data_IF_698209225248
#
_entry.id   IF_698209225248
#
_cell.length_a   1.000
_cell.length_b   1.000
_cell.length_c   1.000
_cell.angle_alpha   90.00
_cell.angle_beta   90.00
_cell.angle_gamma   90.00
#
_symmetry.space_group_name_H-M   'P 1'
#
loop_
_entity.id
_entity.type
_entity.pdbx_description
1 polymer ?
#
# COMPACT_ATOMS: atom_id res chain seq x y z
N UNK A 1 -19.55 -2.91 -7.64
CA UNK A 1 -18.83 -3.75 -8.57
C UNK A 1 -17.49 -4.11 -7.90
N UNK A 2 -16.95 -5.69 -8.08
CA UNK A 2 -15.65 -6.09 -7.64
C UNK A 2 -14.82 -5.44 -8.50
N UNK A 3 -13.76 -5.69 -7.91
CA UNK A 3 -12.25 -5.36 -8.79
C UNK A 3 -12.33 -6.38 -9.87
N UNK A 4 -11.54 -6.34 -10.67
CA UNK A 4 -11.35 -7.20 -11.72
C UNK A 4 -9.75 -6.85 -11.95
N UNK A 5 -9.26 -8.26 -12.26
CA UNK A 5 -7.72 -8.38 -12.24
C UNK A 5 -7.16 -7.82 -13.14
N UNK A 6 -7.51 -7.40 -14.16
CA UNK A 6 -6.44 -6.46 -15.38
C UNK A 6 -6.09 -5.47 -15.06
N UNK A 7 -7.21 -5.02 -14.33
CA UNK A 7 -7.38 -3.42 -13.83
C UNK A 7 -7.20 -2.52 -12.48
N UNK A 8 -6.45 -3.57 -11.54
CA UNK A 8 -5.82 -3.49 -10.17
C UNK A 8 -4.59 -2.65 -10.13
N UNK A 9 -4.11 -1.81 -9.40
CA UNK A 9 -3.20 -1.11 -9.10
C UNK A 9 -2.81 -1.13 -7.87
N UNK A 10 -3.43 -1.29 -7.07
CA UNK A 10 -3.37 -0.99 -5.32
C UNK A 10 -3.58 -2.18 -4.26
N UNK A 11 -2.44 -2.74 -4.06
CA UNK A 11 -2.47 -3.65 -3.10
C UNK A 11 -2.49 -2.81 -1.53
N UNK A 12 -3.10 -3.39 -0.65
CA UNK A 12 -3.47 -2.58 0.98
C UNK A 12 -2.72 -3.73 1.75
N UNK A 13 -1.84 -4.24 2.07
CA UNK A 13 -1.22 -5.20 3.04
C UNK A 13 -2.22 -5.75 4.69
N UNK A 14 -1.33 -6.42 5.33
CA UNK A 14 -2.41 -6.99 6.18
C UNK A 14 -2.18 -5.80 7.86
N UNK A 15 -0.84 -4.84 8.31
CA UNK A 15 -1.22 -3.79 8.84
C UNK A 15 -2.48 -2.22 8.74
N UNK A 16 -2.92 -3.13 7.38
CA UNK A 16 -3.75 -1.97 7.14
C UNK A 16 -5.10 -2.33 6.82
N UNK A 17 -5.39 -3.32 7.12
CA UNK A 17 -6.57 -4.50 6.59
C UNK A 17 -7.94 -3.65 6.47
N UNK A 18 -8.28 -2.80 7.80
CA UNK A 18 -9.87 -2.14 7.48
C UNK A 18 -9.72 -1.07 6.57
N UNK A 19 -8.64 -0.68 6.19
CA UNK A 19 -8.15 0.33 5.29
C UNK A 19 -8.36 0.06 3.71
N UNK A 20 -8.15 -1.31 3.62
CA UNK A 20 -7.82 -2.24 2.32
C UNK A 20 -9.01 -2.86 1.97
N UNK A 21 -10.54 -3.03 2.77
CA UNK A 21 -11.52 -3.43 2.57
C UNK A 21 -12.63 -2.22 2.31
N UNK A 22 -12.22 -1.09 2.97
CA UNK A 22 -13.37 0.09 2.73
C UNK A 22 -12.40 0.72 1.49
N UNK A 23 -11.34 0.60 0.81
CA UNK A 23 -10.75 0.80 -0.52
C UNK A 23 -11.72 0.05 -1.52
N UNK A 24 -11.35 -1.30 -1.30
CA UNK A 24 -11.89 -2.47 -2.65
C UNK A 24 -13.54 -1.82 -2.55
N UNK A 25 -14.02 -1.93 -1.14
CA UNK A 25 -15.92 -1.02 -1.39
C UNK A 25 -15.78 -0.28 -2.36
N UNK A 26 -15.02 1.24 -2.28
CA UNK A 26 -15.09 2.10 -2.98
C UNK A 26 -14.51 1.68 -4.57
N UNK A 27 -13.16 1.28 -4.52
CA UNK A 27 -12.34 1.44 -5.53
C UNK A 27 -12.53 -0.04 -6.51
N UNK A 28 -12.65 -0.02 -8.14
CA UNK A 28 -12.47 -1.37 -8.95
C UNK A 28 -11.21 -2.03 -8.87
N UNK A 29 -10.24 -1.09 -8.27
CA UNK A 29 -8.87 -1.07 -8.86
C UNK A 29 -7.62 -1.40 -7.27
N UNK A 30 -8.58 -1.96 -6.34
CA UNK A 30 -8.10 -2.08 -5.05
C UNK A 30 -8.25 -3.49 -4.79
N UNK A 31 -6.97 -4.21 -4.53
CA UNK A 31 -6.98 -5.48 -3.30
C UNK A 31 -6.77 -5.25 -1.88
N UNK A 32 -6.54 -6.48 -1.32
CA UNK A 32 -6.22 -6.41 0.24
C UNK A 32 -5.87 -7.96 0.20
N UNK A 33 -5.00 -8.04 1.28
CA UNK A 33 -4.35 -9.00 1.67
C UNK A 33 -5.89 -9.92 2.12
N UNK A 34 -5.73 -11.38 1.58
CA UNK A 34 -7.04 -12.20 1.24
C UNK A 34 -8.14 -11.96 0.63
N UNK A 35 -7.92 -11.31 -0.51
CA UNK A 35 -9.19 -10.66 -1.33
C UNK A 35 -8.80 -11.89 -2.44
N UNK A 36 -9.92 -12.61 -2.62
CA UNK A 36 -9.94 -13.51 -3.44
C UNK A 36 -9.19 -13.36 -5.37
N UNK A 37 -9.09 -11.98 -5.72
CA UNK A 37 -7.95 -11.76 -6.74
C UNK A 37 -6.91 -11.59 -6.73
N UNK A 38 -6.07 -11.99 -5.21
CA UNK A 38 -4.72 -12.33 -5.25
C UNK A 38 -5.10 -13.06 -4.18
N UNK A 39 -4.87 -13.94 -4.72
CA UNK A 39 -4.88 -15.67 -3.92
C UNK A 39 -3.63 -15.91 -3.22
N UNK A 40 -2.85 -15.83 -4.06
CA UNK A 40 -0.98 -16.11 -3.39
C UNK A 40 -0.88 -14.88 -1.86
N UNK A 41 -1.97 -13.90 -1.35
CA UNK A 41 -1.78 -13.51 -0.31
C UNK A 41 -3.08 -13.65 0.35
N UNK A 42 -3.49 -14.91 1.63
CA UNK A 42 -3.86 -14.54 1.58
C UNK A 42 -4.00 -14.22 3.09
N UNK A 43 -4.84 -14.18 3.90
CA UNK A 43 -4.23 -13.59 5.73
C UNK A 43 -3.24 -14.46 6.26
N UNK A 44 -2.36 -13.51 6.85
CA UNK A 44 -1.26 -14.17 7.53
C UNK A 44 0.33 -14.33 6.59
N UNK A 45 -0.18 -14.28 5.13
CA UNK A 45 1.19 -14.50 4.12
C UNK A 45 2.62 -13.46 4.59
N UNK A 46 3.42 -14.47 4.84
CA UNK A 46 5.05 -13.70 4.62
C UNK A 46 5.48 -12.86 3.84
N UNK A 47 6.27 -12.17 4.23
CA UNK A 47 6.78 -11.41 3.53
C UNK A 47 7.82 -11.56 2.09
N UNK A 48 7.93 -13.06 2.23
CA UNK A 48 8.90 -13.78 1.04
C UNK A 48 7.58 -14.39 0.16
N UNK A 49 6.73 -14.50 0.30
CA UNK A 49 5.62 -14.63 -0.21
C UNK A 49 4.33 -13.87 -1.38
N UNK A 50 3.90 -12.45 -0.38
CA UNK A 50 3.51 -11.60 -0.31
C UNK A 50 4.49 -10.45 -1.81
N UNK A 51 5.77 -10.55 -1.03
CA UNK A 51 6.41 -9.13 -1.87
C UNK A 51 6.52 -9.40 -3.30
N UNK A 52 7.20 -10.77 -3.21
CA UNK A 52 6.93 -11.34 -5.29
C UNK A 52 5.84 -11.49 -5.90
N UNK A 53 4.40 -11.65 -5.48
CA UNK A 53 3.35 -11.63 -5.86
C UNK A 53 2.81 -10.34 -6.35
N UNK A 54 2.87 -9.44 -5.17
CA UNK A 54 2.49 -7.88 -5.22
C UNK A 54 3.89 -7.61 -6.59
N UNK A 55 4.86 -7.62 -6.55
CA UNK A 55 5.60 -6.86 -7.34
C UNK A 55 5.44 -7.99 -9.04
N UNK A 56 4.73 -8.84 -8.83
CA UNK A 56 5.52 -9.51 -10.04
C UNK A 56 3.59 -8.92 -10.92
N UNK A 57 2.43 -8.75 -10.31
CA UNK A 57 1.63 -7.31 -10.82
C UNK A 57 1.58 -6.30 -10.99
N UNK A 58 2.85 -5.50 -10.65
CA UNK A 58 3.35 -4.19 -10.75
C UNK A 58 1.71 -3.19 -9.66
N UNK A 59 1.58 -3.96 -8.69
CA UNK A 59 0.54 -3.17 -7.58
C UNK A 59 1.39 -2.14 -6.38
N UNK A 60 0.74 -1.20 -6.52
CA UNK A 60 1.31 -0.15 -5.91
C UNK A 60 0.68 -0.46 -4.44
N UNK A 61 1.63 -0.65 -3.28
CA UNK A 61 1.12 -0.82 -2.00
C UNK A 61 0.78 0.30 -1.06
N UNK A 62 0.17 0.24 0.10
CA UNK A 62 -0.37 0.72 0.99
C UNK A 62 -0.14 0.18 2.12
N UNK A 63 0.38 0.74 2.85
CA UNK A 63 0.87 0.08 4.34
C UNK A 63 0.82 1.24 5.59
N UNK A 64 0.71 0.90 6.62
CA UNK A 64 0.77 1.67 8.16
C UNK A 64 2.35 1.47 7.99
N UNK A 65 2.83 2.66 8.21
CA UNK A 65 4.04 2.97 9.28
C UNK A 65 4.13 2.58 10.28
N UNK A 66 4.82 1.19 10.64
CA UNK A 66 4.91 0.52 11.90
C UNK A 66 6.56 0.85 11.81
N UNK A 67 7.36 2.23 11.87
CA UNK A 67 8.80 2.02 12.23
C UNK A 67 9.47 1.47 11.29
N UNK A 68 9.47 1.53 9.95
CA UNK A 68 9.72 0.69 9.04
C UNK A 68 11.47 1.34 8.92
N UNK A 69 11.21 2.45 9.45
CA UNK A 69 12.80 2.60 9.26
C UNK A 69 14.12 1.55 10.48
N UNK A 70 13.15 1.35 11.06
CA UNK A 70 13.63 0.30 12.26
C UNK A 70 14.06 -0.78 11.90
N UNK A 71 13.34 -1.42 10.87
CA UNK A 71 13.49 -2.39 9.76
C UNK A 71 14.02 -2.77 8.58
N UNK A 72 15.84 -2.29 8.78
CA UNK A 72 16.46 -2.43 7.13
C UNK A 72 16.53 -3.46 6.33
N UNK A 73 16.08 -5.08 7.17
CA UNK A 73 16.17 -6.16 6.27
C UNK A 73 15.14 -5.95 5.24
N UNK A 74 13.82 -5.98 6.29
CA UNK A 74 12.21 -5.50 5.25
C UNK A 74 11.87 -4.88 4.56
N UNK A 75 12.95 -3.63 4.67
CA UNK A 75 13.01 -2.33 3.26
C UNK A 75 13.73 -2.87 2.77
N UNK A 76 15.01 -3.09 2.50
CA UNK A 76 15.79 -3.49 1.30
C UNK A 76 15.04 -4.79 0.85
N UNK A 77 14.21 -6.06 1.52
CA UNK A 77 13.17 -5.97 0.45
C UNK A 77 12.34 -6.03 -0.34
N UNK A 78 11.81 -4.95 0.10
CA UNK A 78 10.62 -3.68 -1.05
C UNK A 78 11.41 -3.37 -1.89
N UNK A 79 13.27 -2.71 -1.35
CA UNK A 79 13.79 -2.12 -2.67
C UNK A 79 14.37 -3.18 -3.53
N UNK A 80 14.80 -4.51 -3.51
CA UNK A 80 15.19 -5.29 -4.25
C UNK A 80 13.90 -5.50 -5.10
N UNK A 81 12.83 -5.65 -4.62
CA UNK A 81 11.55 -6.25 -5.09
C UNK A 81 11.00 -4.89 -6.25
N UNK A 82 11.44 -3.73 -6.13
CA UNK A 82 11.07 -2.27 -6.74
C UNK A 82 9.85 -2.23 -6.62
N UNK A 83 9.54 -2.18 -5.58
CA UNK A 83 8.08 -1.69 -4.77
C UNK A 83 8.44 -0.40 -5.00
N UNK A 84 6.53 -0.24 -4.68
CA UNK A 84 6.36 1.48 -4.74
C UNK A 84 5.17 1.41 -3.75
N UNK A 85 5.81 2.27 -2.72
CA UNK A 85 4.55 2.16 -1.47
C UNK A 85 4.62 3.42 -1.09
N UNK A 86 3.29 3.17 -0.64
CA UNK A 86 2.67 4.56 0.28
C UNK A 86 2.67 4.44 2.05
N UNK A 87 3.26 4.75 2.71
CA UNK A 87 3.20 4.44 4.26
C UNK A 87 2.23 5.40 4.71
N UNK A 88 0.75 4.70 5.23
CA UNK A 88 -0.17 5.93 6.13
C UNK A 88 0.34 6.30 6.90
N UNK A 89 1.44 7.53 8.03
CA UNK A 89 1.64 7.85 9.12
C UNK A 89 0.36 8.30 9.96
N UNK A 90 0.41 8.11 11.51
CA UNK A 90 -1.03 8.42 12.22
C UNK A 90 -0.65 7.60 13.79
N UNK A 91 -1.51 8.28 14.39
CA UNK A 91 -1.65 7.39 15.44
C UNK A 91 -2.34 6.42 16.02
N UNK A 92 -1.16 5.55 16.91
CA UNK A 92 -1.43 4.32 16.56
C UNK A 92 -2.54 3.53 16.74
N UNK A 93 -3.96 4.34 17.43
CA UNK A 93 -5.55 4.11 17.88
C UNK A 93 -6.57 4.69 16.48
N UNK A 94 -5.86 5.50 16.01
CA UNK A 94 -6.90 5.75 14.79
C UNK A 94 -7.65 4.86 13.85
N UNK A 95 -8.97 5.29 14.05
CA UNK A 95 -9.91 4.22 13.17
C UNK A 95 -9.39 4.68 11.62
N UNK A 96 -10.10 3.11 11.52
CA UNK A 96 -10.00 3.08 9.86
C UNK A 96 -10.71 3.94 9.09
N UNK A 97 -12.12 4.78 9.71
CA UNK A 97 -12.04 6.35 9.18
C UNK A 97 -11.31 7.29 8.95
N UNK A 98 -10.24 7.83 10.25
CA UNK A 98 -9.24 8.30 10.23
C UNK A 98 -8.29 8.12 9.21
N UNK A 99 -7.67 6.92 9.19
CA UNK A 99 -7.12 6.62 8.05
C UNK A 99 -7.65 6.40 6.74
N UNK A 100 -8.62 6.38 6.10
CA UNK A 100 -9.65 6.51 4.84
C UNK A 100 -9.64 7.84 5.03
N UNK A 101 -9.75 8.62 5.57
CA UNK A 101 -10.17 9.99 5.39
C UNK A 101 -8.59 10.79 5.27
N UNK A 102 -7.63 10.37 5.71
CA UNK A 102 -6.24 11.08 5.51
C UNK A 102 -5.89 10.36 4.38
N UNK A 103 -6.25 9.27 3.70
CA UNK A 103 -5.46 9.05 2.49
C UNK A 103 -6.42 9.27 1.46
N UNK A 104 -7.91 9.41 1.62
CA UNK A 104 -8.58 10.25 0.44
C UNK A 104 -8.10 12.42 0.18
N UNK A 105 -7.84 12.59 1.40
CA UNK A 105 -7.60 13.74 1.04
C UNK A 105 -6.21 13.64 0.54
N UNK A 106 -5.36 13.26 0.95
CA UNK A 106 -3.76 13.47 -0.24
C UNK A 106 -4.08 12.57 -1.25
N UNK A 107 -5.30 12.05 -2.28
CA UNK A 107 -5.34 10.98 -3.29
C UNK A 107 -4.94 11.50 -4.67
N UNK A 108 -5.18 12.75 -4.56
CA UNK A 108 -4.67 13.23 -6.24
C UNK A 108 -3.56 13.84 -5.78
N UNK A 109 -2.40 14.54 -4.68
CA UNK A 109 -1.31 14.57 -4.79
C UNK A 109 -0.22 12.98 -5.20
N UNK A 110 -0.79 11.38 -4.39
CA UNK A 110 -0.27 10.42 -4.47
C UNK A 110 -0.83 9.88 -5.78
N UNK A 111 -1.90 10.10 -6.95
CA UNK A 111 -1.69 10.02 -8.20
C UNK A 111 -0.76 10.45 -8.88
N UNK A 112 -0.43 12.24 -8.71
CA UNK A 112 0.69 12.61 -9.56
C UNK A 112 1.92 11.80 -9.01
N UNK A 113 2.30 11.55 -8.14
CA UNK A 113 3.56 10.81 -7.87
C UNK A 113 3.72 9.67 -8.24
N UNK A 114 3.08 8.79 -9.04
CA UNK A 114 2.52 7.54 -9.51
C UNK A 114 2.71 7.80 -10.78
N UNK A 115 2.34 9.26 -11.14
CA UNK A 115 2.11 9.49 -12.68
C UNK A 115 4.03 9.76 -12.90
N UNK A 116 4.22 10.49 -12.25
CA UNK A 116 5.23 11.46 -12.14
C UNK A 116 6.52 10.13 -12.04
N UNK A 117 6.67 9.61 -11.10
CA UNK A 117 7.59 8.23 -10.86
C UNK A 117 7.75 7.07 -11.63
N UNK A 118 6.58 6.87 -11.89
CA UNK A 118 6.83 5.64 -12.60
C UNK A 118 6.90 4.28 -11.69
N UNK A 119 8.10 3.58 -12.93
CA UNK A 119 8.51 2.54 -11.88
C UNK A 119 9.24 2.81 -10.80
N UNK A 120 9.30 1.67 -9.51
CA UNK A 120 10.09 1.62 -8.20
C UNK A 120 11.44 1.32 -8.48
N UNK A 121 12.32 0.99 -7.41
CA UNK A 121 11.68 1.19 -5.98
C UNK A 121 11.23 2.76 -5.71
N UNK A 122 10.41 3.19 -4.97
CA UNK A 122 10.06 4.17 -3.98
C UNK A 122 8.88 4.26 -3.10
N UNK A 123 9.31 5.07 -2.39
CA UNK A 123 8.51 5.19 -1.02
C UNK A 123 8.13 6.65 -0.50
N UNK A 124 7.16 6.76 -0.15
CA UNK A 124 6.35 8.38 0.06
C UNK A 124 5.65 7.51 1.42
N UNK A 125 5.78 8.97 2.38
CA UNK A 125 4.71 8.60 3.90
C UNK A 125 4.01 9.44 3.52
N UNK A 126 2.20 9.44 3.42
CA UNK A 126 1.10 9.94 3.64
C UNK A 126 1.10 10.57 5.23
N UNK A 127 1.19 11.88 5.31
CA UNK A 127 1.01 12.21 6.85
C UNK A 127 -0.09 12.88 7.11
N UNK A 128 -0.40 13.75 8.13
CA UNK A 128 -1.48 14.78 8.32
C UNK A 128 -2.03 15.62 6.99
N UNK A 129 -0.33 16.50 6.93
CA UNK A 129 -0.25 17.24 6.03
C UNK A 129 0.15 17.61 4.91
N UNK A 130 0.62 16.61 4.51
CA UNK A 130 1.53 16.08 3.58
C UNK A 130 1.83 15.10 2.92
N UNK A 131 2.38 14.87 1.77
CA UNK A 131 2.94 13.59 1.30
C UNK A 131 4.43 13.53 0.92
N UNK A 132 5.33 12.78 1.72
CA UNK A 132 6.69 12.77 1.69
C UNK A 132 7.49 11.56 1.26
N UNK A 133 8.58 12.24 -0.16
CA UNK A 133 9.22 11.23 0.10
C UNK A 133 10.54 10.53 1.09
N UNK A 134 10.59 9.56 1.11
CA UNK A 134 10.86 8.80 2.50
C UNK A 134 12.88 8.75 1.93
N UNK A 135 13.63 8.93 2.33
CA UNK A 135 14.91 8.84 1.95
C UNK A 135 15.63 7.58 2.96
N UNK A 136 15.05 6.14 2.19
CA UNK A 136 15.77 4.98 2.98
C UNK A 136 17.09 4.45 2.45
#
# INVERSE_FOLDING_TARGET
MTADRDHLRFYVDESALGLGKSLEAARRDTVHVGHKLIPECPLGVLDPEWIPAVANRKLIVIARDRHIRTRPQELERFREAGLRVFWIGGKRDMSTWGWLTRLVHHWTVMERIIADRGDGPWFYAVNAQSVREMNL
#
